data_IF_258848018937
#
_entry.id   IF_258848018937
#
_cell.length_a   1.000
_cell.length_b   1.000
_cell.length_c   1.000
_cell.angle_alpha   90.00
_cell.angle_beta   90.00
_cell.angle_gamma   90.00
#
_symmetry.space_group_name_H-M   'P 1'
#
loop_
_entity.id
_entity.type
_entity.pdbx_description
1 polymer ?
#
# COMPACT_ATOMS: atom_id res chain seq x y z
N UNK A 1 -25.27 12.14 -6.24
CA UNK A 1 -24.27 11.24 -6.27
C UNK A 1 -23.85 10.84 -4.85
N UNK A 2 -24.36 9.37 -4.51
CA UNK A 2 -23.49 9.26 -2.95
C UNK A 2 -22.36 8.84 -3.48
N UNK A 3 -21.08 9.18 -3.00
CA UNK A 3 -19.40 8.80 -2.61
C UNK A 3 -19.91 7.84 -1.45
N UNK A 4 -19.10 6.67 -2.46
CA UNK A 4 -18.51 5.42 -0.79
C UNK A 4 -17.42 6.08 0.05
N UNK A 5 -16.56 6.73 -0.42
CA UNK A 5 -15.50 7.46 0.22
C UNK A 5 -15.04 9.23 -0.94
N UNK A 6 -14.60 9.87 0.34
CA UNK A 6 -14.20 10.78 -0.16
C UNK A 6 -13.09 11.18 0.59
N UNK A 7 -12.26 11.64 0.03
CA UNK A 7 -11.08 12.02 0.50
C UNK A 7 -10.88 13.47 1.35
N UNK A 8 -10.41 13.80 2.35
CA UNK A 8 -10.00 14.88 3.03
C UNK A 8 -8.94 15.35 2.93
N UNK A 9 -8.81 16.56 2.26
CA UNK A 9 -7.81 17.62 1.58
C UNK A 9 -7.48 18.76 2.82
N UNK A 10 -7.51 18.88 4.49
CA UNK A 10 -8.13 19.76 5.16
C UNK A 10 -6.23 19.94 5.74
N UNK A 11 -5.33 19.18 5.50
CA UNK A 11 -3.92 20.06 6.20
C UNK A 11 -3.26 19.98 5.55
N UNK A 12 -1.72 19.60 5.38
CA UNK A 12 -0.58 20.74 4.39
C UNK A 12 -0.94 19.98 3.09
N UNK A 13 -1.56 19.32 2.52
CA UNK A 13 -1.36 18.83 1.24
C UNK A 13 -1.12 19.86 0.13
N UNK A 14 -1.93 20.93 -0.05
CA UNK A 14 -2.13 22.06 -0.67
C UNK A 14 -0.56 22.69 -1.31
N UNK A 15 -0.24 22.79 0.39
CA UNK A 15 1.67 23.34 0.84
C UNK A 15 2.59 22.91 0.10
N UNK A 16 2.35 21.59 -0.15
CA UNK A 16 3.62 20.65 -0.29
C UNK A 16 3.44 19.83 -1.62
N UNK A 17 2.54 20.43 -1.91
CA UNK A 17 2.18 20.35 -3.37
C UNK A 17 2.26 21.33 -4.14
N UNK A 18 2.16 22.75 -4.08
CA UNK A 18 2.44 23.99 -4.09
C UNK A 18 4.24 24.27 -4.21
N UNK A 19 4.94 23.80 -3.00
CA UNK A 19 6.53 23.30 -3.24
C UNK A 19 6.68 22.52 -3.68
N UNK A 20 6.38 21.54 -4.08
CA UNK A 20 6.96 20.60 -4.95
C UNK A 20 7.10 21.44 -6.86
N UNK A 21 5.96 22.06 -7.02
CA UNK A 21 6.02 22.52 -8.47
C UNK A 21 6.63 23.70 -8.78
N UNK A 22 6.73 24.50 -7.22
CA UNK A 22 7.70 26.34 -7.43
C UNK A 22 9.33 25.48 -7.42
N UNK A 23 9.29 24.09 -6.69
CA UNK A 23 11.23 23.64 -7.11
C UNK A 23 10.83 22.89 -7.97
N UNK A 24 10.14 22.72 -8.60
CA UNK A 24 10.52 21.57 -9.83
C UNK A 24 10.37 20.14 -9.83
N UNK A 25 10.43 19.46 -8.18
CA UNK A 25 10.09 18.19 -8.10
C UNK A 25 8.80 17.67 -8.20
N UNK A 26 9.09 17.03 -9.18
CA UNK A 26 7.82 16.68 -9.66
C UNK A 26 7.86 15.00 -9.93
N UNK A 27 8.90 14.16 -9.42
CA UNK A 27 9.48 13.18 -10.11
C UNK A 27 9.85 12.38 -8.94
N UNK A 28 10.05 10.94 -8.78
CA UNK A 28 10.32 9.73 -7.58
C UNK A 28 11.27 10.30 -6.83
N UNK A 29 12.48 11.20 -7.39
CA UNK A 29 13.63 11.57 -6.27
C UNK A 29 13.59 12.88 -5.65
N UNK A 30 12.47 13.55 -5.76
CA UNK A 30 12.00 14.67 -4.81
C UNK A 30 12.43 14.12 -3.46
N UNK A 31 12.89 15.49 -2.42
CA UNK A 31 13.33 15.50 -1.44
C UNK A 31 12.29 14.93 -0.59
N UNK A 32 10.64 15.35 -0.87
CA UNK A 32 9.81 14.66 0.28
C UNK A 32 9.16 13.47 0.44
N UNK A 33 9.79 12.37 -1.25
CA UNK A 33 9.96 11.42 -0.96
C UNK A 33 10.96 11.06 0.37
N UNK A 34 11.87 11.11 0.05
CA UNK A 34 13.42 10.99 1.35
C UNK A 34 12.60 11.28 2.62
N UNK A 35 12.39 12.82 2.54
CA UNK A 35 11.23 12.80 4.38
C UNK A 35 10.35 12.00 4.45
N UNK A 36 9.32 11.28 3.84
CA UNK A 36 8.52 10.74 3.81
C UNK A 36 8.51 9.44 4.29
N UNK A 37 10.12 8.53 3.91
CA UNK A 37 10.31 7.12 3.75
C UNK A 37 10.89 7.15 5.45
N UNK A 38 11.86 8.34 5.58
CA UNK A 38 12.92 8.96 6.96
C UNK A 38 11.37 8.57 8.42
N UNK A 39 10.35 9.64 8.01
CA UNK A 39 9.47 9.96 8.70
C UNK A 39 8.78 8.42 9.05
N UNK A 40 8.46 8.01 8.05
CA UNK A 40 7.81 6.54 8.42
C UNK A 40 8.38 5.21 8.91
N UNK A 41 9.63 5.21 8.31
CA UNK A 41 10.61 4.24 9.06
C UNK A 41 11.05 4.74 10.57
N UNK A 42 10.74 5.85 10.93
CA UNK A 42 11.03 6.13 12.36
C UNK A 42 9.97 5.91 13.32
N UNK A 43 8.13 6.10 12.44
CA UNK A 43 7.24 5.94 13.11
C UNK A 43 6.52 4.61 13.12
N UNK A 44 6.95 3.40 12.15
CA UNK A 44 6.82 2.52 12.59
C UNK A 44 7.81 1.45 13.22
N UNK A 45 8.90 2.43 13.48
CA UNK A 45 10.33 1.72 14.50
C UNK A 45 11.06 0.50 13.47
N UNK A 46 11.34 1.04 12.03
CA UNK A 46 11.53 0.26 11.43
C UNK A 46 13.22 0.51 10.55
N UNK A 47 13.75 -0.17 10.23
CA UNK A 47 15.05 0.29 9.99
C UNK A 47 15.00 0.89 8.56
N UNK A 48 14.23 0.98 7.82
CA UNK A 48 14.12 1.18 6.49
C UNK A 48 12.25 1.36 6.06
N UNK A 49 11.68 2.47 5.06
CA UNK A 49 10.41 2.72 4.36
C UNK A 49 11.01 2.82 3.25
N UNK A 50 9.96 2.23 2.38
CA UNK A 50 10.49 2.58 0.96
C UNK A 50 8.80 2.93 0.50
N UNK A 51 8.81 4.11 -0.44
CA UNK A 51 7.75 4.69 -1.05
C UNK A 51 7.18 3.73 -2.67
N UNK A 52 6.16 3.77 -2.75
CA UNK A 52 5.71 3.29 -4.32
C UNK A 52 4.83 4.03 -4.98
N UNK A 53 4.22 3.87 -6.07
CA UNK A 53 2.81 4.57 -6.49
C UNK A 53 1.77 4.21 -5.79
N UNK A 54 1.24 3.20 -5.41
CA UNK A 54 -0.05 2.55 -5.16
C UNK A 54 0.41 1.54 -3.90
N UNK A 55 -1.06 1.38 -2.64
CA UNK A 55 -0.96 -0.06 -2.13
C UNK A 55 -1.21 -0.89 -2.86
N UNK A 56 -1.35 -0.92 -4.31
CA UNK A 56 -0.89 -2.48 -4.91
C UNK A 56 0.34 -2.63 -5.47
N UNK A 57 0.70 -1.40 -5.65
CA UNK A 57 2.31 -1.78 -5.75
C UNK A 57 3.02 -2.14 -4.42
N UNK A 58 2.66 -1.58 -3.23
CA UNK A 58 3.49 -2.12 -2.15
C UNK A 58 3.23 -3.22 -2.17
N UNK A 59 2.05 -3.90 -2.09
CA UNK A 59 1.32 -5.24 -1.55
C UNK A 59 2.36 -6.32 -3.28
N UNK A 60 2.51 -5.44 -4.25
CA UNK A 60 3.07 -6.74 -5.11
C UNK A 60 4.73 -6.61 -4.63
N UNK A 61 5.30 -5.76 -4.34
CA UNK A 61 6.85 -5.15 -3.70
C UNK A 61 6.70 -6.12 -2.36
N UNK A 62 5.94 -6.27 -1.50
CA UNK A 62 5.90 -7.00 -0.18
C UNK A 62 5.79 -8.68 -0.55
N UNK A 63 4.76 -8.88 -1.22
CA UNK A 63 4.88 -10.46 -1.86
C UNK A 63 5.84 -11.18 -2.67
N UNK A 64 6.52 -10.35 -3.50
CA UNK A 64 7.55 -10.47 -3.95
C UNK A 64 8.90 -10.41 -2.86
N UNK A 65 8.93 -9.85 -1.83
CA UNK A 65 10.20 -9.57 -0.54
C UNK A 65 10.05 -11.15 0.44
N UNK A 66 9.15 -11.35 0.41
CA UNK A 66 8.67 -12.61 1.01
C UNK A 66 9.14 -14.01 0.15
N UNK A 67 9.81 -14.11 -1.23
CA UNK A 67 10.23 -15.01 -1.87
C UNK A 67 9.12 -15.60 -1.72
N UNK A 68 8.21 -16.12 -2.18
CA UNK A 68 7.10 -17.27 -2.27
C UNK A 68 7.56 -17.57 -3.62
N UNK A 69 7.03 -18.54 -3.60
CA UNK A 69 7.37 -19.56 -5.12
C UNK A 69 5.67 -19.97 -6.02
N UNK A 70 5.77 -19.78 -7.18
CA UNK A 70 4.72 -20.26 -7.76
C UNK A 70 3.96 -21.69 -7.20
N UNK A 71 2.88 -22.03 -6.72
CA UNK A 71 2.38 -23.40 -5.83
C UNK A 71 2.36 -22.81 -4.27
N UNK A 72 3.33 -21.85 -3.64
CA UNK A 72 2.91 -21.83 -2.26
C UNK A 72 1.51 -20.75 -2.29
N UNK A 73 0.60 -21.51 -1.26
CA UNK A 73 -0.50 -20.61 -0.62
C UNK A 73 -0.34 -19.54 0.54
N UNK A 74 -0.97 -18.32 0.04
CA UNK A 74 -1.47 -17.59 1.08
C UNK A 74 -2.90 -17.87 1.69
N UNK A 75 -3.53 -17.37 2.45
CA UNK A 75 -4.30 -17.04 3.56
C UNK A 75 -4.26 -15.60 3.18
N UNK A 76 -5.97 -15.45 2.85
CA UNK A 76 -6.40 -14.22 2.58
C UNK A 76 -7.64 -13.76 2.90
N UNK A 77 -8.76 -12.93 3.44
CA UNK A 77 -10.25 -12.72 3.67
C UNK A 77 -10.74 -12.67 2.45
N UNK A 78 -11.79 -13.12 2.85
CA UNK A 78 -12.98 -13.36 1.40
C UNK A 78 -13.61 -11.73 1.42
N UNK A 79 -13.87 -10.78 2.23
CA UNK A 79 -13.89 -9.10 2.20
C UNK A 79 -12.62 -8.36 2.22
N UNK A 80 -12.24 -8.28 0.83
CA UNK A 80 -10.94 -7.29 0.68
C UNK A 80 -10.67 -6.75 -0.53
N UNK A 81 -10.04 -5.86 -0.73
CA UNK A 81 -9.39 -5.48 -2.25
C UNK A 81 -9.09 -6.59 -3.20
N UNK A 82 -9.48 -6.36 -4.13
CA UNK A 82 -9.20 -7.90 -5.11
C UNK A 82 -7.70 -7.01 -5.17
N UNK A 83 -6.37 -6.07 -5.23
CA UNK A 83 -5.76 -6.15 -5.02
C UNK A 83 -4.93 -7.41 -4.20
N UNK A 84 -5.06 -7.70 -3.21
CA UNK A 84 -3.98 -8.76 -2.03
C UNK A 84 -4.34 -10.17 -2.80
N UNK A 85 -5.36 -10.26 -3.68
CA UNK A 85 -5.20 -11.94 -4.39
C UNK A 85 -4.38 -11.61 -5.49
N UNK A 86 -4.87 -10.19 -6.39
CA UNK A 86 -3.75 -9.71 -7.92
C UNK A 86 -2.32 -10.21 -7.36
N UNK A 87 -1.80 -9.72 -6.14
CA UNK A 87 -0.63 -9.29 -5.88
C UNK A 87 0.07 -11.10 -5.93
N UNK A 88 -0.41 -11.67 -5.18
CA UNK A 88 -0.06 -13.46 -5.14
C UNK A 88 -0.51 -14.21 -6.23
N UNK A 89 -1.22 -13.85 -7.40
CA UNK A 89 -1.64 -14.91 -8.57
C UNK A 89 -0.44 -13.97 -9.52
N UNK A 90 0.01 -13.20 -9.89
CA UNK A 90 0.97 -12.16 -10.43
C UNK A 90 2.37 -12.88 -10.20
N UNK A 91 2.78 -14.03 -9.03
CA UNK A 91 3.47 -14.75 -9.00
C UNK A 91 3.49 -16.22 -8.87
N UNK A 92 2.30 -16.30 -9.21
CA UNK A 92 1.85 -17.90 -9.44
C UNK A 92 1.56 -18.52 -7.51
N UNK A 93 1.17 -17.64 -6.93
CA UNK A 93 0.96 -17.87 -5.88
C UNK A 93 -0.52 -18.13 -5.64
N UNK A 94 -0.40 -19.07 -4.70
CA UNK A 94 -2.33 -18.98 -5.10
C UNK A 94 -2.92 -18.74 -3.55
N UNK A 95 -3.95 -18.04 -3.81
CA UNK A 95 -4.57 -17.30 -2.50
C UNK A 95 -5.52 -18.29 -2.18
N UNK A 96 -5.51 -18.65 -0.58
CA UNK A 96 -6.53 -19.39 -0.18
C UNK A 96 -7.34 -18.24 0.75
N UNK A 97 -8.89 -18.06 0.14
CA UNK A 97 -9.79 -17.07 0.32
C UNK A 97 -10.65 -18.14 1.61
N UNK A 98 -10.65 -17.67 2.62
CA UNK A 98 -11.45 -17.92 3.83
C UNK A 98 -12.21 -17.06 4.36
N UNK A 99 -13.03 -17.14 5.04
CA UNK A 99 -14.38 -16.50 5.31
C UNK A 99 -13.56 -15.03 6.75
N UNK A 100 -15.03 -14.39 6.57
CA UNK A 100 -14.68 -13.24 7.50
C UNK A 100 -15.53 -13.01 8.69
N UNK A 101 -15.71 -12.70 9.85
CA UNK A 101 -16.37 -12.08 10.56
C UNK A 101 -17.32 -11.43 10.92
N UNK A 102 -18.57 -11.56 10.67
CA UNK A 102 -19.20 -10.88 10.28
C UNK A 102 -19.51 -9.01 10.76
N UNK A 103 -19.26 -9.55 12.10
CA UNK A 103 -18.93 -7.92 13.52
C UNK A 103 -18.20 -7.14 12.72
N UNK A 104 -17.04 -8.42 12.65
CA UNK A 104 -15.25 -7.09 12.31
C UNK A 104 -15.34 -7.12 11.13
N UNK A 105 -15.40 -7.45 10.11
CA UNK A 105 -15.01 -8.24 8.64
C UNK A 105 -13.74 -8.53 8.88
N UNK A 106 -12.80 -9.28 9.87
CA UNK A 106 -11.68 -9.81 10.17
C UNK A 106 -12.06 -11.41 9.82
N UNK A 107 -10.96 -11.59 9.17
CA UNK A 107 -10.26 -13.30 8.96
C UNK A 107 -10.75 -14.31 10.43
N UNK A 108 -11.48 -15.56 9.95
CA UNK A 108 -12.38 -15.91 10.85
C UNK A 108 -11.38 -17.42 11.15
#
# INVERSE_FOLDING_TARGET
MILVNEPILNGNEKKYLNECIETGWISSEGPFVKTFECQMSKYLDRSFATTCSSGTAALDIAVAALGLKAGDEVIMPSFTIISCAQALTRLGVKPVVIDCDYSTFNMR
#
